data_IF_382180068238
#
_entry.id   IF_382180068238
#
_cell.length_a   1.000
_cell.length_b   1.000
_cell.length_c   1.000
_cell.angle_alpha   90.00
_cell.angle_beta   90.00
_cell.angle_gamma   90.00
#
_symmetry.space_group_name_H-M   'P 1'
#
loop_
_entity.id
_entity.type
_entity.pdbx_description
1 polymer ?
#
# COMPACT_ATOMS: atom_id res chain seq x y z
N UNK A 1 15.38 -6.97 22.87
CA UNK A 1 14.46 -6.44 22.57
C UNK A 1 13.63 -7.68 22.59
N UNK A 2 12.56 -7.88 23.15
CA UNK A 2 10.97 -8.20 23.30
C UNK A 2 10.50 -8.40 23.17
N UNK A 3 10.20 -8.76 21.23
CA UNK A 3 9.56 -8.39 20.47
C UNK A 3 7.78 -9.50 20.47
N UNK A 4 6.38 -8.95 20.21
CA UNK A 4 5.90 -9.88 20.10
C UNK A 4 5.80 -10.59 19.09
N UNK A 5 5.93 -11.89 18.58
CA UNK A 5 5.81 -13.33 18.31
C UNK A 5 4.50 -13.39 17.01
N UNK A 6 5.30 -12.53 16.06
CA UNK A 6 4.41 -12.82 14.78
C UNK A 6 3.94 -14.21 14.06
N UNK A 7 3.14 -15.25 14.20
CA UNK A 7 3.62 -16.45 14.01
C UNK A 7 2.86 -16.46 12.29
N UNK A 8 2.83 -15.43 11.66
CA UNK A 8 2.09 -15.93 10.36
C UNK A 8 3.68 -15.04 9.57
N UNK A 9 4.27 -14.70 10.50
CA UNK A 9 5.77 -13.72 9.45
C UNK A 9 5.54 -12.35 9.40
N UNK A 10 5.58 -12.54 8.43
CA UNK A 10 5.88 -10.94 7.36
C UNK A 10 4.60 -11.44 6.21
N UNK A 11 4.19 -10.07 5.73
CA UNK A 11 3.00 -9.65 4.75
C UNK A 11 3.16 -10.63 3.41
N UNK A 12 4.77 -10.97 3.09
CA UNK A 12 4.88 -11.84 2.12
C UNK A 12 4.42 -13.38 1.82
N UNK A 13 4.77 -13.89 2.98
CA UNK A 13 3.52 -15.14 3.46
C UNK A 13 2.42 -14.98 3.69
N UNK A 14 1.57 -14.14 3.69
CA UNK A 14 0.33 -13.58 4.06
C UNK A 14 -0.68 -13.16 2.48
N UNK A 15 0.65 -12.93 1.42
CA UNK A 15 -0.69 -12.77 0.25
C UNK A 15 -1.66 -13.42 -0.56
N UNK A 16 -1.39 -15.19 -0.45
CA UNK A 16 -2.08 -16.18 -0.71
C UNK A 16 -3.46 -15.97 0.33
N UNK A 17 -3.57 -15.65 1.66
CA UNK A 17 -4.80 -15.30 2.47
C UNK A 17 -5.40 -14.14 1.97
N UNK A 18 -4.26 -12.67 1.90
CA UNK A 18 -5.11 -11.70 1.64
C UNK A 18 -5.53 -11.25 0.42
N UNK A 19 -5.23 -12.45 -0.57
CA UNK A 19 -6.08 -11.73 -2.28
C UNK A 19 -7.48 -12.52 -2.15
N UNK A 20 -7.96 -13.53 -1.27
CA UNK A 20 -9.09 -13.62 -0.89
C UNK A 20 -9.71 -13.13 0.16
N UNK A 21 -9.47 -12.00 0.58
CA UNK A 21 -10.48 -11.11 1.86
C UNK A 21 -11.28 -10.29 1.20
N UNK A 22 -12.27 -10.03 1.43
CA UNK A 22 -13.06 -8.96 1.08
C UNK A 22 -12.37 -7.63 0.74
N UNK A 23 -13.00 -6.70 0.29
CA UNK A 23 -12.47 -5.25 -0.12
C UNK A 23 -12.23 -4.51 1.62
N UNK A 24 -12.94 -4.26 2.29
CA UNK A 24 -13.16 -3.82 3.59
C UNK A 24 -11.89 -4.15 4.54
N UNK A 25 -11.70 -6.09 4.65
CA UNK A 25 -10.34 -6.32 5.27
C UNK A 25 -9.24 -6.47 4.38
N UNK A 26 -9.15 -5.88 3.10
CA UNK A 26 -8.16 -5.56 2.50
C UNK A 26 -7.78 -4.08 2.36
N UNK A 27 -8.81 -3.47 2.93
CA UNK A 27 -8.64 -1.71 3.03
C UNK A 27 -8.50 -1.72 4.22
N UNK A 28 -8.44 -2.31 5.74
CA UNK A 28 -8.49 -2.44 6.78
C UNK A 28 -7.05 -2.55 7.30
N UNK A 29 -6.07 -3.69 6.44
CA UNK A 29 -5.08 -3.79 6.65
C UNK A 29 -4.10 -2.63 6.30
N UNK A 30 -4.61 -1.87 4.48
CA UNK A 30 -3.46 -1.08 4.57
C UNK A 30 -3.79 0.11 4.90
N UNK A 31 -5.04 0.23 5.65
CA UNK A 31 -4.84 1.80 6.26
C UNK A 31 -3.69 1.01 7.88
N UNK A 32 -3.69 -0.01 8.43
CA UNK A 32 -3.02 -0.34 9.16
C UNK A 32 -1.18 -0.02 8.68
N UNK A 33 -1.23 -0.57 7.58
CA UNK A 33 0.20 0.03 7.02
C UNK A 33 0.53 1.27 6.67
N UNK A 34 -0.63 1.88 6.26
CA UNK A 34 -0.43 3.35 6.42
C UNK A 34 0.55 4.39 7.59
N UNK A 35 -0.93 3.88 7.91
CA UNK A 35 -0.82 4.34 9.30
C UNK A 35 0.49 4.01 10.48
N UNK A 36 1.36 3.02 10.35
CA UNK A 36 2.22 2.29 10.76
C UNK A 36 3.53 3.48 10.03
N UNK A 37 3.57 3.72 8.56
CA UNK A 37 4.08 4.76 7.43
C UNK A 37 4.12 6.10 8.17
N UNK A 38 3.06 6.62 8.16
CA UNK A 38 3.02 8.10 9.33
C UNK A 38 3.72 8.08 10.03
N UNK A 39 3.41 7.14 10.92
CA UNK A 39 4.13 7.66 12.04
C UNK A 39 5.82 8.17 11.97
N UNK A 40 6.34 7.32 11.04
CA UNK A 40 7.55 7.30 10.63
C UNK A 40 8.34 8.71 9.84
N UNK A 41 7.09 8.91 8.86
CA UNK A 41 7.06 10.44 8.16
C UNK A 41 6.75 11.37 9.04
N UNK A 42 6.11 11.38 9.80
CA UNK A 42 5.24 12.42 10.93
C UNK A 42 6.61 13.07 11.88
N UNK A 43 7.49 11.79 12.31
CA UNK A 43 8.34 11.80 12.96
C UNK A 43 9.71 12.02 12.62
N UNK A 44 9.50 12.83 10.95
CA UNK A 44 10.58 13.41 10.54
C UNK A 44 11.61 12.23 10.10
N UNK A 45 11.34 11.00 9.67
CA UNK A 45 12.20 10.04 9.31
C UNK A 45 11.38 9.12 7.89
N UNK A 46 12.66 8.98 7.30
CA UNK A 46 11.95 7.59 6.55
C UNK A 46 12.60 6.42 6.72
N UNK A 47 11.91 4.91 6.61
CA UNK A 47 12.44 3.87 6.88
C UNK A 47 13.59 3.52 6.04
N UNK A 48 13.86 3.91 4.48
CA UNK A 48 14.93 3.77 3.63
C UNK A 48 14.68 1.99 2.98
N UNK A 49 14.10 1.06 3.97
CA UNK A 49 13.63 -0.42 3.19
C UNK A 49 12.28 -0.78 3.32
N UNK A 50 11.30 -0.20 2.82
CA UNK A 50 10.08 -0.45 3.13
C UNK A 50 9.79 -1.60 2.17
N UNK A 51 9.05 -2.57 2.36
CA UNK A 51 8.69 -3.47 1.37
C UNK A 51 7.77 -4.91 2.57
N UNK A 52 7.12 -5.45 1.99
CA UNK A 52 6.18 -6.50 2.22
C UNK A 52 7.07 -7.16 3.38
N UNK A 53 7.99 -7.91 3.14
CA UNK A 53 9.07 -8.81 4.18
C UNK A 53 9.07 -7.80 5.35
N UNK A 54 9.33 -7.11 5.60
CA UNK A 54 9.76 -5.67 6.12
C UNK A 54 8.42 -5.54 7.27
N UNK A 55 7.00 -5.92 7.06
CA UNK A 55 5.55 -5.88 7.82
C UNK A 55 5.70 -7.19 8.08
N UNK A 56 5.40 -6.77 9.54
CA UNK A 56 5.12 -8.68 10.40
C UNK A 56 3.29 -8.12 10.66
N UNK A 57 3.10 -9.52 10.64
CA UNK A 57 1.64 -9.42 10.81
C UNK A 57 1.15 -10.69 12.08
N UNK A 58 0.24 -10.39 13.15
CA UNK A 58 -0.34 -11.06 13.95
C UNK A 58 -1.40 -11.82 13.63
N UNK A 59 -1.50 -13.23 14.01
CA UNK A 59 -1.89 -14.52 13.62
C UNK A 59 -3.40 -14.17 13.33
N UNK A 60 -4.16 -13.10 13.82
CA UNK A 60 -5.34 -13.02 13.47
C UNK A 60 -5.19 -11.40 12.25
N UNK A 61 -4.24 -11.34 12.33
CA UNK A 61 -4.67 -10.01 11.18
C UNK A 61 -4.96 -8.39 11.81
N UNK A 62 -5.09 -8.76 12.84
CA UNK A 62 -5.72 -7.34 13.79
C UNK A 62 -4.31 -6.75 14.02
N UNK A 63 -2.85 -6.58 14.44
CA UNK A 63 -1.73 -6.07 14.52
C UNK A 63 -0.80 -6.35 13.37
N UNK A 64 -0.12 -5.21 13.57
CA UNK A 64 0.70 -5.26 11.51
C UNK A 64 2.23 -4.48 12.76
N UNK A 65 3.00 -4.59 12.52
CA UNK A 65 4.33 -3.83 12.76
C UNK A 65 5.48 -3.47 11.55
N UNK A 66 5.93 -2.82 11.27
CA UNK A 66 6.89 -2.24 10.67
C UNK A 66 8.10 -2.52 11.30
N UNK A 67 8.95 -3.51 10.86
CA UNK A 67 9.76 -4.09 11.02
C UNK A 67 11.42 -3.52 10.31
N UNK A 68 12.60 -3.84 11.03
CA UNK A 68 14.13 -3.40 9.76
C UNK A 68 14.30 -1.91 9.71
N UNK A 69 14.35 -1.58 10.91
CA UNK A 69 14.59 0.50 10.93
C UNK A 69 16.35 0.44 10.62
N UNK A 70 16.94 -0.64 10.64
CA UNK A 70 18.47 -0.33 10.08
C UNK A 70 18.96 0.43 9.30
N UNK A 71 18.36 1.21 8.48
CA UNK A 71 18.19 1.90 7.52
C UNK A 71 17.24 2.99 7.58
N UNK A 72 16.54 3.00 8.93
CA UNK A 72 16.18 4.20 9.00
C UNK A 72 16.66 5.91 9.86
N UNK A 73 16.24 6.79 8.86
CA UNK A 73 17.07 7.88 9.02
C UNK A 73 16.48 9.23 8.95
N UNK A 74 17.17 9.81 9.69
CA UNK A 74 16.26 11.67 9.36
C UNK A 74 16.48 12.23 8.05
N UNK A 75 15.16 12.85 7.60
CA UNK A 75 14.73 13.72 6.21
C UNK A 75 15.94 14.95 6.15
N UNK A 76 16.80 15.26 7.44
CA UNK A 76 17.83 16.22 7.29
C UNK A 76 19.13 15.45 6.61
N UNK A 77 19.69 14.62 6.96
CA UNK A 77 20.72 13.79 6.68
C UNK A 77 20.38 13.27 5.43
N UNK A 78 19.29 13.26 4.47
CA UNK A 78 19.06 12.88 3.45
C UNK A 78 19.92 13.43 2.52
N UNK A 79 20.53 14.94 2.50
CA UNK A 79 21.03 16.02 1.77
C UNK A 79 22.86 16.05 2.30
N UNK A 80 23.29 15.35 3.05
CA UNK A 80 24.50 14.91 3.05
C UNK A 80 25.00 12.99 2.57
N UNK A 81 23.52 12.33 2.60
CA UNK A 81 24.46 10.85 1.74
C UNK A 81 25.17 11.38 0.44
N UNK A 82 26.24 10.72 0.77
CA UNK A 82 27.45 10.72 -0.61
C UNK A 82 26.83 9.33 -1.85
N UNK A 83 26.34 10.16 -2.55
CA UNK A 83 25.92 9.98 -4.00
C UNK A 83 26.36 8.33 -4.56
N UNK A 84 27.51 7.80 -3.61
CA UNK A 84 28.82 7.25 -4.26
C UNK A 84 27.92 5.38 -3.99
N UNK A 85 26.98 5.18 -2.77
CA UNK A 85 26.53 4.21 -2.45
C UNK A 85 25.37 3.65 -3.56
N UNK A 86 25.76 2.04 -3.65
CA UNK A 86 25.04 1.37 -4.99
C UNK A 86 23.46 1.35 -4.01
N UNK A 87 22.49 1.69 -4.82
CA UNK A 87 21.11 1.44 -4.30
C UNK A 87 20.72 0.27 -3.60
N UNK A 88 20.53 0.50 -2.01
CA UNK A 88 20.11 -0.53 -1.65
C UNK A 88 18.58 -1.05 -1.57
N UNK A 89 18.22 -2.21 -1.48
CA UNK A 89 16.75 -2.32 -1.13
C UNK A 89 16.20 -3.52 -2.07
N UNK A 90 15.03 -4.34 -2.02
CA UNK A 90 14.32 -4.85 -2.78
C UNK A 90 13.92 -4.40 -4.01
N UNK A 91 14.04 -4.70 -4.91
CA UNK A 91 14.37 -4.05 -6.27
C UNK A 91 13.20 -3.68 -6.78
N UNK A 92 11.98 -4.39 -6.71
CA UNK A 92 10.55 -3.84 -7.62
C UNK A 92 9.58 -2.66 -6.30
N UNK A 93 10.09 -2.91 -5.42
CA UNK A 93 9.82 -1.62 -3.72
C UNK A 93 10.44 -0.28 -4.45
N UNK A 94 11.42 -0.07 -5.22
CA UNK A 94 12.99 0.55 -5.19
C UNK A 94 12.14 2.09 -6.14
N UNK A 95 11.80 2.71 -5.81
CA UNK A 95 11.26 3.90 -6.66
C UNK A 95 12.28 4.50 -7.78
N UNK A 96 12.01 4.52 -8.94
CA UNK A 96 12.82 4.95 -10.23
C UNK A 96 14.40 6.04 -9.45
N UNK A 97 13.92 7.01 -8.37
CA UNK A 97 14.65 7.80 -8.34
C UNK A 97 15.88 7.08 -7.53
N UNK A 98 15.52 6.49 -6.36
CA UNK A 98 16.06 5.36 -5.29
C UNK A 98 17.05 4.84 -6.48
N UNK A 99 16.95 4.00 -7.33
CA UNK A 99 17.56 3.46 -8.69
C UNK A 99 18.33 4.40 -9.67
N UNK A 100 17.76 5.43 -9.53
CA UNK A 100 19.20 6.49 -10.35
C UNK A 100 19.90 7.18 -9.41
N UNK A 101 20.16 6.48 -7.58
CA UNK A 101 20.68 6.91 -6.84
C UNK A 101 20.26 8.01 -6.33
N UNK A 102 19.46 8.70 -6.21
CA UNK A 102 18.89 9.85 -5.38
C UNK A 102 18.38 9.30 -3.89
N UNK A 103 18.89 10.09 -3.25
CA UNK A 103 18.37 9.82 -2.03
C UNK A 103 16.62 9.50 -1.45
N UNK A 104 16.62 8.46 -0.39
CA UNK A 104 15.39 8.19 -0.17
C UNK A 104 14.73 9.23 0.73
N UNK A 105 13.20 9.22 0.14
CA UNK A 105 11.89 10.81 0.71
C UNK A 105 10.78 9.93 1.18
N UNK A 106 10.12 10.64 1.95
CA UNK A 106 8.83 10.00 1.66
C UNK A 106 8.19 9.97 0.55
N UNK A 107 8.40 10.45 -0.49
CA UNK A 107 7.66 10.16 -1.28
C UNK A 107 8.29 9.05 -2.25
N UNK A 108 9.78 8.54 -2.01
CA UNK A 108 9.96 7.20 -2.97
C UNK A 108 8.93 5.71 -1.92
N UNK A 109 8.61 6.31 -0.58
CA UNK A 109 8.22 4.87 0.11
C UNK A 109 6.58 5.25 -0.14
N UNK A 110 6.37 6.03 -0.87
CA UNK A 110 4.74 6.29 -1.55
C UNK A 110 5.13 5.41 -2.55
N UNK A 111 6.18 5.19 -3.29
CA UNK A 111 6.15 4.43 -4.31
C UNK A 111 5.99 3.13 -3.86
N UNK A 112 7.26 2.46 -2.75
CA UNK A 112 6.96 1.42 -2.27
C UNK A 112 5.82 0.63 -1.76
N UNK A 113 5.14 1.79 -1.35
CA UNK A 113 3.83 1.71 -0.76
C UNK A 113 2.78 0.77 -1.68
N UNK A 114 3.21 1.51 -3.01
CA UNK A 114 2.11 1.42 -4.27
C UNK A 114 2.29 -0.40 -4.49
N UNK A 115 3.49 -0.74 -4.66
CA UNK A 115 4.24 -1.61 -4.90
C UNK A 115 3.10 -3.04 -4.03
N UNK A 116 2.92 -2.67 -2.50
CA UNK A 116 2.37 -3.55 -1.25
C UNK A 116 0.76 -3.30 -1.98
N UNK A 117 0.01 -2.26 -2.41
CA UNK A 117 -1.06 -1.72 -3.15
C UNK A 117 -1.08 -3.06 -4.01
N UNK A 118 -0.21 -2.92 -4.77
CA UNK A 118 -0.58 -4.35 -5.68
C UNK A 118 -0.37 -5.15 -5.80
N UNK A 119 0.18 -6.13 -4.35
CA UNK A 119 -0.27 -7.34 -4.19
C UNK A 119 -1.34 -7.39 -3.10
N UNK A 120 -1.80 -7.01 -3.05
CA UNK A 120 -3.33 -7.49 -2.07
C UNK A 120 -4.51 -7.63 -3.16
N UNK A 121 -3.93 -7.30 -4.78
CA UNK A 121 -4.74 -7.47 -5.94
C UNK A 121 -4.16 -8.86 -6.36
N UNK A 122 -2.99 -8.83 -6.65
CA UNK A 122 -2.47 -10.36 -7.40
C UNK A 122 -2.25 -11.57 -5.96
N UNK A 123 -2.06 -11.40 -5.54
CA UNK A 123 -1.62 -12.31 -4.04
C UNK A 123 0.01 -12.49 -4.38
N UNK A 124 0.47 -11.94 -5.17
CA UNK A 124 1.85 -11.97 -5.68
C UNK A 124 3.04 -11.30 -5.24
N UNK A 125 4.77 -11.39 -5.22
CA UNK A 125 5.46 -10.39 -5.54
C UNK A 125 4.88 -9.36 -6.65
N UNK A 126 5.28 -8.00 -6.49
CA UNK A 126 5.62 -7.28 -8.00
C UNK A 126 6.27 -7.91 -9.25
N UNK A 127 6.09 -7.85 -9.98
CA UNK A 127 6.00 -8.63 -11.66
C UNK A 127 6.79 -9.85 -11.21
N UNK A 128 5.78 -10.61 -10.69
CA UNK A 128 6.17 -12.14 -10.50
C UNK A 128 5.42 -12.71 -12.04
N UNK A 129 5.19 -12.32 -12.70
CA UNK A 129 4.81 -12.57 -14.18
C UNK A 129 5.35 -12.15 -15.28
N UNK A 130 6.36 -11.29 -15.16
CA UNK A 130 7.77 -11.00 -16.06
C UNK A 130 8.71 -10.63 -15.30
N UNK A 131 9.90 -10.65 -16.37
CA UNK A 131 11.16 -10.13 -16.34
C UNK A 131 11.07 -8.21 -15.65
N UNK A 132 11.62 -7.93 -14.89
CA UNK A 132 12.24 -6.78 -14.45
C UNK A 132 13.66 -6.67 -13.83
N UNK A 133 14.35 -5.64 -13.95
CA UNK A 133 15.29 -5.32 -14.06
C UNK A 133 14.96 -3.33 -13.40
N UNK A 134 16.36 -2.95 -13.42
CA UNK A 134 16.07 -1.81 -12.68
C UNK A 134 16.22 -0.65 -13.50
N UNK A 135 16.72 -1.26 -15.03
CA UNK A 135 16.17 0.15 -16.07
C UNK A 135 14.69 0.20 -16.98
N UNK A 136 14.29 -1.31 -16.73
CA UNK A 136 12.82 -1.26 -17.01
C UNK A 136 12.21 -0.36 -16.12
N UNK A 137 12.65 -0.40 -15.01
CA UNK A 137 11.54 0.25 -14.17
C UNK A 137 11.97 1.81 -14.11
N UNK A 138 13.02 2.20 -14.37
CA UNK A 138 12.93 3.83 -14.82
C UNK A 138 12.92 4.21 -16.13
N UNK A 139 12.65 3.21 -16.64
CA UNK A 139 11.87 3.63 -18.02
C UNK A 139 10.18 3.56 -17.88
N UNK A 140 9.68 3.46 -16.97
CA UNK A 140 8.42 3.83 -16.71
C UNK A 140 7.21 2.01 -16.32
N UNK A 141 8.52 0.62 -16.31
CA UNK A 141 7.73 -0.23 -16.24
C UNK A 141 7.27 -0.34 -15.13
N UNK A 142 5.67 -0.98 -15.16
CA UNK A 142 5.00 -1.21 -13.91
C UNK A 142 3.98 -2.36 -13.57
N UNK A 143 3.75 -3.39 -12.68
CA UNK A 143 3.26 -4.47 -13.06
C UNK A 143 1.63 -4.16 -13.50
N UNK A 144 1.82 -5.43 -14.08
CA UNK A 144 0.11 -5.41 -14.87
C UNK A 144 -1.08 -5.71 -13.90
N UNK A 145 -1.76 -4.80 -14.30
CA UNK A 145 -3.07 -4.19 -13.15
C UNK A 145 -4.01 -5.87 -12.97
N UNK A 146 -4.27 -6.13 -12.43
CA UNK A 146 -5.23 -7.31 -11.80
C UNK A 146 -6.76 -7.21 -12.09
N UNK A 147 -7.02 -7.79 -12.99
CA UNK A 147 -8.43 -7.56 -13.74
C UNK A 147 -9.39 -8.02 -12.29
N UNK A 148 -10.72 -7.07 -12.17
CA UNK A 148 -11.71 -7.26 -11.12
C UNK A 148 -10.95 -6.19 -9.88
N UNK A 149 -9.73 -5.70 -10.12
CA UNK A 149 -9.78 -4.59 -9.22
C UNK A 149 -10.13 -3.33 -9.09
N UNK A 150 -10.74 -2.74 -8.38
CA UNK A 150 -11.67 -1.72 -7.95
C UNK A 150 -11.21 -0.19 -8.85
N UNK A 151 -11.58 0.58 -10.00
CA UNK A 151 -10.97 1.73 -10.22
C UNK A 151 -10.28 2.63 -9.28
N UNK A 152 -11.49 2.98 -8.57
CA UNK A 152 -10.77 4.14 -7.26
C UNK A 152 -9.32 3.34 -6.78
N UNK A 153 -9.07 1.90 -6.51
CA UNK A 153 -7.95 1.58 -5.95
C UNK A 153 -6.85 1.87 -6.83
N UNK A 154 -7.27 0.97 -8.15
CA UNK A 154 -5.90 0.97 -9.28
C UNK A 154 -5.37 2.70 -9.63
N UNK A 155 -6.56 3.38 -9.31
CA UNK A 155 -5.92 4.87 -10.12
C UNK A 155 -5.45 5.64 -8.94
N UNK A 156 -5.71 5.50 -7.57
CA UNK A 156 -4.83 5.60 -5.97
C UNK A 156 -3.59 4.89 -6.45
N UNK A 157 -3.58 3.98 -6.59
CA UNK A 157 -2.25 2.75 -6.52
C UNK A 157 -0.99 3.41 -7.75
N UNK A 158 -1.96 3.93 -8.86
CA UNK A 158 -1.18 4.90 -9.78
C UNK A 158 -0.76 5.92 -9.99
N UNK A 159 -1.52 6.70 -8.89
CA UNK A 159 -0.80 8.24 -8.43
C UNK A 159 0.05 7.72 -7.14
N UNK A 160 0.07 6.78 -6.44
CA UNK A 160 1.57 6.30 -5.80
C UNK A 160 2.96 6.05 -6.06
N UNK A 161 2.60 5.10 -7.63
CA UNK A 161 3.77 4.94 -8.28
C UNK A 161 3.85 5.72 -9.49
N UNK A 162 3.50 7.11 -9.41
CA UNK A 162 3.83 7.92 -10.55
C UNK A 162 5.40 8.23 -10.41
N UNK A 163 5.49 8.46 -11.93
CA UNK A 163 7.31 8.71 -12.49
C UNK A 163 7.80 9.68 -11.72
N UNK A 164 7.12 11.43 -11.45
CA UNK A 164 7.20 12.30 -10.71
C UNK A 164 6.96 11.92 -9.19
N UNK A 165 7.75 12.25 -8.43
CA UNK A 165 7.82 11.71 -7.33
C UNK A 165 6.97 13.07 -6.34
N UNK A 166 7.11 13.84 -7.03
CA UNK A 166 6.13 15.45 -6.24
C UNK A 166 4.43 14.93 -6.71
N UNK A 167 4.10 14.66 -8.29
CA UNK A 167 2.86 14.50 -8.02
C UNK A 167 2.31 12.94 -7.01
N UNK A 168 2.85 12.39 -6.18
CA UNK A 168 2.29 11.08 -5.28
C UNK A 168 1.94 11.64 -4.28
N UNK A 169 0.81 11.26 -3.97
CA UNK A 169 0.18 11.59 -2.81
C UNK A 169 0.76 11.51 -1.45
N UNK A 170 0.71 12.87 -0.66
CA UNK A 170 1.76 12.24 0.90
C UNK A 170 0.71 10.85 2.13
N UNK A 171 1.78 10.30 2.89
CA UNK A 171 1.26 9.78 3.92
C UNK A 171 -0.33 10.34 4.27
N UNK A 172 -0.58 11.60 4.46
CA UNK A 172 -1.59 11.75 5.68
C UNK A 172 -2.74 11.89 4.53
N UNK A 173 -2.76 12.01 3.06
CA UNK A 173 -3.80 11.94 1.95
C UNK A 173 -4.11 10.40 1.82
N UNK A 174 -3.08 9.60 1.69
CA UNK A 174 -3.43 8.19 1.62
C UNK A 174 -4.17 7.30 2.70
N UNK A 175 -3.95 7.85 4.25
CA UNK A 175 -4.69 7.43 5.25
C UNK A 175 -6.00 8.15 5.26
N UNK A 176 -6.31 9.29 4.84
CA UNK A 176 -7.47 9.96 5.15
C UNK A 176 -8.46 9.37 4.06
N UNK A 177 -8.05 9.23 2.99
CA UNK A 177 -8.76 8.89 1.49
C UNK A 177 -9.24 7.04 1.55
N UNK A 178 -8.20 6.13 2.38
CA UNK A 178 -8.69 4.96 2.88
C UNK A 178 -9.76 4.85 3.65
N UNK A 179 -9.47 6.08 4.91
CA UNK A 179 -10.87 5.69 5.71
C UNK A 179 -11.38 6.02 5.70
N UNK A 180 -12.02 7.35 4.50
CA UNK A 180 -13.33 7.55 3.67
C UNK A 180 -13.59 6.27 3.28
N UNK A 181 -13.02 5.66 2.12
CA UNK A 181 -13.52 4.12 1.52
C UNK A 181 -14.19 3.39 2.45
N UNK A 182 -12.89 3.26 3.78
CA UNK A 182 -13.69 2.13 4.89
C UNK A 182 -15.02 2.34 5.59
N UNK A 183 -15.23 3.96 5.63
CA UNK A 183 -16.13 4.25 6.57
C UNK A 183 -17.76 4.07 5.85
N UNK A 184 -17.43 4.15 4.47
CA UNK A 184 -18.48 4.54 3.60
C UNK A 184 -18.77 2.65 3.12
N UNK A 185 -17.55 1.78 3.08
CA UNK A 185 -18.20 0.60 2.51
C UNK A 185 -18.22 -0.31 4.13
N UNK A 186 -18.01 0.09 5.29
CA UNK A 186 -18.81 -0.03 6.49
C UNK A 186 -19.87 -0.27 6.28
N UNK A 187 -20.65 1.07 6.31
CA UNK A 187 -21.68 1.80 6.47
C UNK A 187 -22.90 1.27 5.05
N UNK A 188 -22.59 0.85 4.26
CA UNK A 188 -22.91 -0.08 3.02
C UNK A 188 -23.48 -1.01 3.87
N UNK A 189 -22.60 -2.18 4.42
CA UNK A 189 -22.53 -3.15 4.89
C UNK A 189 -23.73 -3.61 6.13
N UNK A 190 -23.65 -2.40 7.35
CA UNK A 190 -24.12 -2.39 8.25
C UNK A 190 -25.31 -2.03 7.80
N UNK A 191 -26.24 -1.08 6.97
CA UNK A 191 -27.82 -0.62 6.49
C UNK A 191 -28.42 -1.91 5.53
N UNK A 192 -27.12 -2.88 5.18
CA UNK A 192 -28.23 -3.85 4.22
C UNK A 192 -27.62 -5.29 4.92
N UNK A 193 -27.70 -5.37 6.15
CA UNK A 193 -26.92 -6.71 6.60
C UNK A 193 -28.46 -7.62 6.56
N UNK A 194 -29.58 -7.53 6.29
CA UNK A 194 -30.64 -8.05 6.20
C UNK A 194 -31.22 -7.66 4.59
N UNK A 195 -30.43 -8.61 3.57
CA UNK A 195 -30.64 -8.46 2.38
C UNK A 195 -31.78 -8.54 1.22
N UNK A 196 -33.24 -8.11 2.00
CA UNK A 196 -34.41 -7.68 1.62
C UNK A 196 -34.69 -6.60 0.86
N UNK A 197 -34.01 -5.69 1.03
CA UNK A 197 -33.75 -3.94 0.52
C UNK A 197 -32.52 -3.56 0.47
N UNK A 198 -31.72 -3.70 -0.60
CA UNK A 198 -30.99 -2.85 -1.19
C UNK A 198 -30.79 -0.91 -1.26
N UNK A 199 -30.28 -0.67 0.36
CA UNK A 199 -30.39 0.60 0.00
C UNK A 199 -28.55 1.41 0.54
N UNK A 200 -29.03 2.35 -0.40
CA UNK A 200 -27.43 3.16 -1.01
C UNK A 200 -27.54 4.47 0.42
N UNK A 201 -26.37 4.56 0.97
CA UNK A 201 -25.82 5.25 2.03
C UNK A 201 -26.30 6.55 1.25
N UNK A 202 -26.38 7.72 2.32
CA UNK A 202 -26.75 8.80 1.67
C UNK A 202 -25.41 9.48 2.13
N UNK A 203 -24.19 9.51 1.01
CA UNK A 203 -22.94 10.22 0.55
C UNK A 203 -23.03 11.55 0.13
N UNK A 204 -22.70 12.39 0.34
CA UNK A 204 -23.02 13.87 -0.25
C UNK A 204 -21.81 13.98 -0.99
N UNK A 205 -20.52 13.58 -0.89
CA UNK A 205 -19.30 13.30 -2.12
C UNK A 205 -19.66 12.19 -3.01
N UNK A 206 -20.11 12.54 -4.42
CA UNK A 206 -20.57 11.35 -5.34
C UNK A 206 -19.03 10.76 -5.84
N UNK A 207 -17.98 11.50 -5.69
CA UNK A 207 -16.85 10.36 -6.23
C UNK A 207 -16.80 9.53 -4.94
N UNK A 208 -16.89 9.55 -3.75
CA UNK A 208 -16.76 8.56 -2.49
C UNK A 208 -17.53 7.83 -2.37
N UNK A 209 -18.98 7.97 -2.86
CA UNK A 209 -20.19 7.17 -3.43
C UNK A 209 -20.26 6.12 -4.58
N UNK A 210 -19.07 6.55 -5.33
CA UNK A 210 -18.95 5.52 -6.93
C UNK A 210 -17.68 4.87 -6.38
N UNK A 211 -16.68 5.17 -5.49
CA UNK A 211 -15.67 4.11 -5.22
C UNK A 211 -16.29 3.25 -4.14
N UNK A 212 -17.30 3.60 -3.09
CA UNK A 212 -17.72 2.65 -2.13
C UNK A 212 -18.02 1.29 -3.50
N UNK A 213 -19.05 1.77 -4.33
CA UNK A 213 -20.07 0.93 -5.10
C UNK A 213 -19.45 0.12 -5.84
N UNK A 214 -17.69 0.34 -6.04
CA UNK A 214 -17.06 -0.37 -6.83
C UNK A 214 -15.93 -1.30 -6.11
N UNK A 215 -16.13 -1.32 -4.72
CA UNK A 215 -15.54 -2.26 -4.20
C UNK A 215 -16.67 -3.45 -3.58
N UNK A 216 -18.15 -2.56 -3.29
CA UNK A 216 -19.12 -3.68 -3.21
C UNK A 216 -19.16 -4.46 -3.94
N UNK A 217 -19.41 -4.31 -5.97
CA UNK A 217 -19.37 -4.48 -6.62
C UNK A 217 -18.30 -5.43 -6.98
N UNK A 218 -16.58 -5.33 -6.51
CA UNK A 218 -15.57 -6.30 -6.53
C UNK A 218 -16.24 -7.86 -5.36
N UNK A 219 -16.52 -7.22 -4.16
CA UNK A 219 -16.89 -8.18 -2.93
C UNK A 219 -17.96 -9.63 -3.80
N UNK A 220 -18.57 -8.92 -4.41
CA UNK A 220 -19.66 -9.93 -4.98
C UNK A 220 -19.41 -10.67 -6.23
N UNK A 221 -18.05 -10.19 -7.08
CA UNK A 221 -17.90 -10.57 -8.18
C UNK A 221 -16.93 -12.00 -7.59
N UNK A 222 -16.66 -11.93 -6.07
CA UNK A 222 -15.27 -13.07 -5.77
C UNK A 222 -16.45 -13.84 -4.92
N UNK A 223 -17.41 -13.68 -4.32
CA UNK A 223 -18.03 -15.15 -3.73
C UNK A 223 -19.22 -15.47 -4.67
#
# INVERSE_FOLDING_TARGET
>A
MVMSYAKKGNLRKCLSDIVEFKWQEKLQLLKKIILGLKVIHESSLVHGNFHDGNILISDNYNELFINDFGLCKPISDIQDSDNDNEPYGVLPYMAPEILRKNPCTPASEIYSFSMIMWEFTSGNPPFSYEECDAVSICEGKRPKIMENTPKCYTDLMKKCWDEDPSNRPTVRMLENIISQWIDCVNEYYRINDDENNIIIPNIDDQQLKNDMLEYVKANKANG
#
